data_IF_761644385271
#
_entry.id   IF_761644385271
#
_cell.length_a   1.000
_cell.length_b   1.000
_cell.length_c   1.000
_cell.angle_alpha   90.00
_cell.angle_beta   90.00
_cell.angle_gamma   90.00
#
_symmetry.space_group_name_H-M   'P 1'
#
loop_
_entity.id
_entity.type
_entity.pdbx_description
1 polymer ?
#
# COMPACT_ATOMS: atom_id res chain seq x y z
N UNK A 1 18.79 -1.37 -18.40
CA UNK A 1 19.95 -2.12 -17.67
C UNK A 1 19.22 -2.37 -16.01
N UNK A 2 19.71 -3.68 -15.38
CA UNK A 2 18.94 -4.20 -14.23
C UNK A 2 19.75 -3.51 -12.91
N UNK A 3 18.66 -3.06 -12.70
CA UNK A 3 19.20 -2.30 -11.34
C UNK A 3 18.26 -2.93 -10.24
N UNK A 4 18.49 -3.26 -8.76
CA UNK A 4 18.01 -3.86 -7.97
C UNK A 4 18.21 -2.46 -6.42
N UNK A 5 16.88 -3.42 -6.04
CA UNK A 5 16.90 -2.64 -4.65
C UNK A 5 16.59 -3.78 -3.89
N UNK A 6 17.45 -3.56 -2.84
CA UNK A 6 17.44 -4.16 -1.24
C UNK A 6 16.24 -3.77 -0.14
N UNK A 7 15.59 -4.78 -0.20
CA UNK A 7 14.39 -4.56 0.98
C UNK A 7 14.62 -4.87 2.16
N UNK A 8 14.75 -4.39 3.08
CA UNK A 8 14.29 -4.93 4.58
C UNK A 8 12.77 -4.76 5.99
N UNK A 9 12.75 -5.38 5.98
CA UNK A 9 11.65 -5.42 6.45
C UNK A 9 11.46 -6.15 8.59
N UNK A 10 11.42 -4.80 9.20
CA UNK A 10 11.69 -5.55 10.31
C UNK A 10 10.29 -5.90 11.02
N UNK A 11 9.56 -5.75 10.41
CA UNK A 11 8.02 -5.95 10.88
C UNK A 11 7.79 -7.43 9.52
N UNK A 12 7.95 -8.55 10.61
CA UNK A 12 7.61 -9.83 9.84
C UNK A 12 6.47 -10.08 9.58
N UNK A 13 5.31 -9.84 10.07
CA UNK A 13 4.28 -10.49 9.83
C UNK A 13 3.22 -9.52 8.25
N UNK A 14 3.58 -8.41 8.44
CA UNK A 14 3.87 -7.08 6.93
C UNK A 14 4.58 -8.06 5.87
N UNK A 15 5.67 -8.49 6.34
CA UNK A 15 6.06 -8.89 4.96
C UNK A 15 5.77 -10.35 4.24
N UNK A 16 5.30 -11.34 5.14
CA UNK A 16 5.02 -12.47 4.77
C UNK A 16 3.50 -12.43 4.07
N UNK A 17 2.56 -11.23 4.41
CA UNK A 17 1.31 -10.92 4.06
C UNK A 17 1.51 -10.35 2.27
N UNK A 18 2.43 -9.26 2.38
CA UNK A 18 3.05 -8.56 1.44
C UNK A 18 3.70 -9.64 0.25
N UNK A 19 4.18 -10.60 0.78
CA UNK A 19 4.67 -11.29 -0.27
C UNK A 19 4.06 -12.56 -0.57
N UNK A 20 2.61 -13.31 0.09
CA UNK A 20 1.52 -13.99 -0.51
C UNK A 20 0.81 -13.41 -1.29
N UNK A 21 0.12 -12.01 -1.07
CA UNK A 21 -0.46 -11.31 -2.22
C UNK A 21 0.28 -10.71 -3.30
N UNK A 22 1.75 -10.74 -2.95
CA UNK A 22 2.15 -10.06 -4.23
C UNK A 22 2.12 -10.68 -5.29
N UNK A 23 2.26 -10.08 -6.75
CA UNK A 23 2.95 -11.05 -7.87
C UNK A 23 4.20 -9.92 -8.24
N UNK A 24 4.83 -9.65 -7.25
CA UNK A 24 6.19 -9.05 -7.15
C UNK A 24 7.09 -9.99 -7.46
N UNK A 25 7.71 -9.41 -8.60
CA UNK A 25 9.06 -10.71 -9.58
C UNK A 25 10.05 -10.54 -8.35
N UNK A 26 10.26 -11.34 -7.57
CA UNK A 26 11.14 -11.07 -6.75
C UNK A 26 12.54 -11.65 -6.75
N UNK A 27 13.43 -11.09 -6.75
CA UNK A 27 14.67 -12.13 -7.94
C UNK A 27 15.38 -12.65 -6.48
N UNK A 28 15.12 -12.35 -5.24
CA UNK A 28 15.86 -13.04 -4.51
C UNK A 28 14.74 -12.90 -2.96
N UNK A 29 14.46 -14.05 -2.19
CA UNK A 29 13.41 -14.68 -1.14
C UNK A 29 14.40 -15.22 -0.29
N UNK A 30 14.37 -14.26 1.55
CA UNK A 30 15.03 -14.47 2.62
C UNK A 30 16.35 -13.75 2.70
N UNK A 31 16.77 -13.27 3.93
CA UNK A 31 18.12 -12.54 4.47
C UNK A 31 19.74 -12.86 3.79
N UNK A 32 19.46 -15.00 3.71
CA UNK A 32 20.81 -15.16 3.37
C UNK A 32 21.01 -14.97 1.98
N UNK A 33 19.61 -15.06 1.17
CA UNK A 33 19.88 -14.58 -0.48
C UNK A 33 20.04 -13.23 -0.61
N UNK A 34 19.52 -12.41 0.00
CA UNK A 34 19.75 -11.34 -0.44
C UNK A 34 20.76 -10.94 -0.02
N UNK A 35 21.45 -11.18 1.16
CA UNK A 35 22.84 -10.71 1.55
C UNK A 35 24.14 -11.05 0.68
N UNK A 36 23.72 -11.70 -0.36
CA UNK A 36 24.49 -12.25 -1.30
C UNK A 36 24.47 -11.57 -2.85
N UNK A 37 24.21 -10.37 -2.48
CA UNK A 37 23.59 -10.01 -3.46
C UNK A 37 24.44 -8.39 -3.71
N UNK A 38 25.36 -7.81 -4.06
CA UNK A 38 26.41 -6.62 -4.31
C UNK A 38 25.58 -5.70 -5.26
N UNK A 39 25.61 -4.40 -5.26
CA UNK A 39 25.61 -3.65 -6.02
C UNK A 39 24.29 -3.04 -6.19
N UNK A 40 23.42 -2.71 -5.43
CA UNK A 40 22.28 -2.15 -5.56
C UNK A 40 22.29 -0.80 -5.53
N UNK A 41 21.04 -0.13 -6.15
CA UNK A 41 21.10 1.39 -6.17
C UNK A 41 20.37 1.85 -4.81
N UNK A 42 19.32 1.22 -3.96
CA UNK A 42 18.70 1.44 -3.22
C UNK A 42 18.00 0.56 -2.03
N UNK A 43 18.76 0.60 -1.33
CA UNK A 43 18.04 0.18 0.23
C UNK A 43 17.25 0.73 0.89
N UNK A 44 15.96 -0.17 1.06
CA UNK A 44 14.59 0.48 1.85
C UNK A 44 14.36 -0.99 2.98
N UNK A 45 14.62 0.09 4.20
CA UNK A 45 13.65 -0.50 5.24
C UNK A 45 12.51 0.08 5.87
N UNK A 46 11.67 -0.95 5.81
CA UNK A 46 10.44 -0.84 6.43
C UNK A 46 10.22 -1.34 8.25
N UNK A 47 9.96 -0.55 8.73
CA UNK A 47 9.72 -0.23 10.33
C UNK A 47 8.46 0.22 10.90
N UNK A 48 8.41 -0.37 12.23
CA UNK A 48 7.25 0.16 12.64
C UNK A 48 7.35 0.79 14.28
N UNK A 49 6.75 1.77 14.48
CA UNK A 49 6.79 2.17 16.55
C UNK A 49 6.33 1.26 16.96
N UNK A 50 5.03 0.35 16.36
CA UNK A 50 4.34 -0.92 16.90
C UNK A 50 5.23 -1.92 17.74
N UNK A 51 5.32 -2.16 18.61
CA UNK A 51 5.64 -3.73 19.68
C UNK A 51 5.10 -4.40 18.93
N UNK A 52 4.07 -4.29 18.66
CA UNK A 52 3.54 -5.93 17.68
C UNK A 52 4.30 -6.62 16.68
N UNK A 53 5.13 -5.88 16.31
CA UNK A 53 6.20 -5.66 14.70
C UNK A 53 6.47 -7.00 14.98
N UNK A 54 7.06 -7.89 15.56
CA UNK A 54 8.35 -8.44 16.32
C UNK A 54 8.38 -9.87 15.72
N UNK A 55 7.29 -10.55 15.69
CA UNK A 55 6.88 -11.78 16.04
C UNK A 55 6.59 -12.74 14.24
N UNK A 56 7.56 -13.22 13.54
CA UNK A 56 7.17 -13.71 12.43
C UNK A 56 8.60 -14.50 12.03
N UNK A 57 8.76 -15.81 11.57
CA UNK A 57 9.56 -16.34 10.75
C UNK A 57 11.57 -15.41 10.51
N UNK A 58 12.04 -15.55 11.59
CA UNK A 58 13.42 -14.66 10.66
C UNK A 58 13.76 -14.39 9.24
N UNK A 59 13.35 -15.65 8.47
CA UNK A 59 13.54 -16.48 7.58
C UNK A 59 12.76 -15.37 6.14
N UNK A 60 11.92 -14.05 6.42
CA UNK A 60 11.62 -13.52 5.96
C UNK A 60 11.37 -11.70 6.26
N UNK A 61 13.00 -11.47 6.33
CA UNK A 61 13.38 -10.00 6.52
C UNK A 61 13.76 -9.42 5.15
N UNK A 62 14.15 -9.83 4.44
CA UNK A 62 15.20 -9.30 3.48
C UNK A 62 14.53 -9.79 2.27
N UNK A 63 14.41 -9.06 1.13
CA UNK A 63 14.23 -9.59 -0.24
C UNK A 63 15.10 -8.53 -1.15
N UNK A 64 15.56 -9.37 -2.67
CA UNK A 64 15.57 -8.46 -3.59
C UNK A 64 14.66 -8.09 -4.61
N UNK A 65 14.26 -6.94 -4.92
CA UNK A 65 13.74 -6.56 -6.05
C UNK A 65 14.11 -5.90 -7.73
N UNK A 66 13.38 -6.05 -8.24
CA UNK A 66 14.35 -4.71 -9.65
C UNK A 66 13.11 -3.30 -9.39
N UNK A 67 14.32 -2.55 -9.59
CA UNK A 67 13.73 -1.00 -9.38
C UNK A 67 12.32 -1.05 -10.09
N UNK A 68 12.64 -1.17 -11.61
CA UNK A 68 11.05 -1.27 -12.31
C UNK A 68 10.09 -1.77 -11.79
N UNK A 69 9.73 -2.52 -10.62
CA UNK A 69 8.96 -3.54 -9.71
C UNK A 69 8.81 -2.41 -8.38
N UNK A 70 9.53 -1.03 -7.77
CA UNK A 70 9.34 -0.81 -7.10
C UNK A 70 7.86 0.00 -7.03
N UNK A 71 7.25 0.39 -7.84
CA UNK A 71 6.03 0.78 -7.69
C UNK A 71 4.78 -0.32 -7.21
N UNK A 72 4.85 -1.82 -7.41
CA UNK A 72 4.43 -2.75 -7.29
C UNK A 72 4.59 -3.05 -5.33
N UNK A 73 5.70 -2.88 -5.35
CA UNK A 73 6.03 -2.76 -3.59
C UNK A 73 5.34 -1.73 -2.92
N UNK A 74 5.35 -0.10 -3.35
CA UNK A 74 4.54 0.82 -3.00
C UNK A 74 2.99 0.51 -2.70
N UNK A 75 2.34 -0.17 -3.49
CA UNK A 75 1.36 -0.23 -3.50
C UNK A 75 0.87 -1.25 -2.14
N UNK A 76 1.97 -2.67 -2.17
CA UNK A 76 1.98 -3.43 -1.07
C UNK A 76 1.77 -3.02 0.30
N UNK A 77 2.98 -1.93 0.33
CA UNK A 77 2.86 -1.33 1.71
C UNK A 77 1.87 -0.60 2.42
N UNK A 78 1.11 0.18 1.18
CA UNK A 78 -0.01 1.18 1.19
C UNK A 78 -1.35 -0.08 1.60
N UNK A 79 -0.91 -1.22 0.90
CA UNK A 79 -1.78 -2.31 1.35
C UNK A 79 -1.58 -2.96 2.88
N UNK A 80 -0.96 -3.45 3.05
CA UNK A 80 -0.71 -4.12 4.32
C UNK A 80 -0.72 -3.06 5.30
N UNK A 81 -0.60 -1.76 5.12
CA UNK A 81 -0.78 -0.90 6.22
C UNK A 81 -2.76 -0.73 6.37
N UNK A 82 -3.10 -1.09 5.31
CA UNK A 82 -4.39 -0.70 5.32
C UNK A 82 -5.02 -2.01 5.73
N UNK A 83 -4.96 -2.96 5.63
CA UNK A 83 -5.55 -4.44 5.84
C UNK A 83 -5.51 -4.72 7.21
N UNK A 84 -3.89 -4.28 7.85
CA UNK A 84 -3.88 -4.79 9.55
C UNK A 84 -4.57 -4.21 10.46
N UNK A 85 -4.62 -2.64 9.86
CA UNK A 85 -6.25 -1.65 10.36
C UNK A 85 -7.09 -1.88 10.53
N UNK A 86 -7.77 -2.93 9.76
CA UNK A 86 -8.98 -3.32 9.67
C UNK A 86 -9.87 -4.31 10.46
N UNK A 87 -9.20 -4.61 11.50
CA UNK A 87 -9.38 -5.89 12.50
C UNK A 87 -10.85 -5.58 13.69
N UNK A 88 -10.95 -4.56 13.90
CA UNK A 88 -12.42 -3.85 14.37
C UNK A 88 -11.27 -3.24 15.61
N UNK A 89 -11.48 -3.14 16.95
CA UNK A 89 -11.31 -2.23 18.18
C UNK A 89 -9.81 -3.12 18.90
N UNK A 90 -9.31 -4.54 17.73
CA UNK A 90 -7.74 -4.55 18.08
C UNK A 90 -7.05 -4.59 16.80
N UNK A 91 -7.29 -3.85 15.55
CA UNK A 91 -6.78 -3.08 14.50
C UNK A 91 -5.38 -2.57 14.80
N UNK A 92 -4.37 -3.53 14.14
CA UNK A 92 -2.98 -2.91 14.77
C UNK A 92 -2.84 -2.07 13.45
N UNK A 93 -3.16 -0.38 14.41
CA UNK A 93 -2.60 0.94 13.13
C UNK A 93 -1.08 0.82 13.12
N UNK A 94 -0.21 -0.12 12.01
CA UNK A 94 0.99 -0.46 11.99
C UNK A 94 1.45 1.51 11.19
N UNK A 95 2.11 2.01 12.14
CA UNK A 95 2.66 3.34 11.77
C UNK A 95 3.94 2.56 11.15
N UNK A 96 4.09 2.41 9.15
CA UNK A 96 5.03 2.17 8.46
C UNK A 96 6.18 3.36 8.76
N UNK A 97 7.48 3.27 8.58
CA UNK A 97 8.19 4.27 8.60
C UNK A 97 9.22 3.54 7.82
N UNK A 98 9.88 4.43 6.78
CA UNK A 98 10.60 4.30 5.99
C UNK A 98 11.63 5.20 5.81
N UNK A 99 13.31 4.09 5.93
CA UNK A 99 14.05 4.37 5.74
C UNK A 99 14.58 4.09 4.58
N UNK A 100 15.28 5.05 3.45
CA UNK A 100 15.80 5.11 2.22
C UNK A 100 17.22 5.57 2.10
N UNK A 101 18.25 4.31 1.80
CA UNK A 101 19.83 4.71 1.68
C UNK A 101 19.88 4.78 -0.04
N UNK A 102 20.64 5.86 -0.53
CA UNK A 102 20.71 6.25 -2.12
C UNK A 102 22.05 5.49 -2.27
N UNK A 103 21.97 4.53 -3.24
CA UNK A 103 23.51 4.47 -4.14
C UNK A 103 24.64 3.84 -3.08
N UNK A 104 24.12 3.18 -2.10
CA UNK A 104 24.75 2.12 -1.24
C UNK A 104 26.26 1.36 -1.65
N UNK A 105 26.01 0.69 -3.11
CA UNK A 105 27.38 0.52 -3.34
C UNK A 105 28.34 1.27 -3.70
N UNK A 106 27.92 2.64 -3.74
CA UNK A 106 29.44 3.69 -3.52
C UNK A 106 29.88 3.79 -2.57
N UNK A 107 29.67 2.96 -1.34
CA UNK A 107 30.06 3.05 0.04
C UNK A 107 31.10 1.14 0.18
N UNK A 108 30.54 0.50 -0.86
CA UNK A 108 31.19 -0.55 -0.83
C UNK A 108 32.93 -0.96 -0.74
N UNK A 109 33.47 -1.73 -0.20
CA UNK A 109 34.84 -1.76 -0.32
C UNK A 109 35.30 -2.25 -2.23
N UNK A 110 35.57 -1.70 -2.45
CA UNK A 110 36.72 -1.86 -3.74
C UNK A 110 37.45 -2.83 -4.36
N UNK A 111 37.47 -3.62 -5.52
CA UNK A 111 38.53 -3.92 -6.01
C UNK A 111 39.09 -3.16 -6.81
N UNK A 112 40.72 -2.77 -6.73
CA UNK A 112 41.41 -2.02 -7.61
C UNK A 112 40.84 -2.17 -9.44
N UNK A 113 40.38 -3.32 -9.72
CA UNK A 113 40.37 -3.46 -11.29
C UNK A 113 38.52 -3.47 -11.20
N UNK A 114 37.79 -3.13 -10.61
CA UNK A 114 36.42 -2.94 -10.99
C UNK A 114 35.95 -1.36 -11.39
N UNK A 115 35.28 -1.00 -11.89
CA UNK A 115 34.93 0.04 -12.78
C UNK A 115 34.97 1.14 -11.70
N UNK A 116 34.75 2.31 -11.90
CA UNK A 116 34.31 3.21 -11.22
C UNK A 116 32.39 3.31 -11.53
N UNK A 117 31.67 2.72 -10.12
CA UNK A 117 30.04 3.49 -9.98
C UNK A 117 29.48 5.12 -10.64
N UNK A 118 30.98 5.75 -10.40
CA UNK A 118 30.44 7.90 -10.28
C UNK A 118 29.67 7.36 -11.67
N UNK A 119 30.19 7.22 -12.57
CA UNK A 119 29.99 7.23 -14.34
C UNK A 119 28.10 6.66 -14.77
N UNK A 120 28.07 5.79 -13.66
CA UNK A 120 26.29 5.06 -13.04
C UNK A 120 25.59 5.83 -12.41
N UNK A 121 25.76 6.37 -11.87
CA UNK A 121 25.14 7.38 -10.45
C UNK A 121 25.26 8.78 -11.27
N UNK A 122 23.95 8.95 -12.54
CA UNK A 122 23.85 10.51 -12.89
C UNK A 122 22.83 11.12 -11.85
N UNK A 123 22.54 12.01 -11.75
CA UNK A 123 21.25 13.06 -11.28
C UNK A 123 19.79 11.80 -11.64
N UNK A 124 19.54 11.84 -12.64
CA UNK A 124 18.23 11.06 -13.15
C UNK A 124 18.36 9.62 -12.57
N UNK A 125 19.20 8.91 -11.91
CA UNK A 125 19.63 7.49 -11.72
C UNK A 125 19.27 7.28 -10.26
N UNK A 126 19.27 9.03 -9.61
CA UNK A 126 18.93 8.92 -8.15
C UNK A 126 17.66 9.10 -8.16
N UNK A 127 17.00 10.00 -8.25
CA UNK A 127 15.39 10.43 -8.58
C UNK A 127 14.99 9.70 -9.57
N UNK A 128 15.10 8.46 -10.09
CA UNK A 128 14.07 7.48 -11.20
C UNK A 128 13.71 6.31 -9.77
N UNK A 129 14.66 6.27 -9.19
CA UNK A 129 13.72 5.07 -7.79
C UNK A 129 12.63 5.98 -7.19
N UNK A 130 12.93 7.39 -6.52
CA UNK A 130 11.99 7.62 -6.20
C UNK A 130 11.10 8.58 -6.49
N UNK A 131 10.80 8.50 -7.53
CA UNK A 131 9.38 8.39 -8.33
C UNK A 131 8.44 7.41 -7.92
N UNK A 132 8.93 6.42 -7.96
CA UNK A 132 7.10 5.62 -7.44
C UNK A 132 7.00 6.13 -6.00
N UNK A 133 8.19 6.26 -4.58
CA UNK A 133 7.97 6.23 -3.66
C UNK A 133 6.90 7.83 -2.96
N UNK A 134 7.74 8.94 -4.19
CA UNK A 134 6.46 10.02 -3.83
C UNK A 134 5.41 9.80 -4.62
N UNK A 135 4.93 8.96 -5.54
CA UNK A 135 3.65 8.68 -5.98
C UNK A 135 2.81 8.20 -5.25
N UNK A 136 3.16 7.19 -4.68
CA UNK A 136 2.55 6.49 -3.70
C UNK A 136 2.62 6.23 -2.16
N UNK A 137 3.73 6.38 -1.81
CA UNK A 137 4.36 6.82 0.12
C UNK A 137 3.94 8.66 0.74
N UNK A 138 2.11 8.42 0.59
CA UNK A 138 2.15 10.11 1.13
C UNK A 138 1.62 9.30 2.48
N UNK A 139 2.01 10.60 3.67
CA UNK A 139 1.29 10.63 5.12
C UNK A 139 2.32 9.53 5.49
N UNK A 140 3.33 9.44 5.39
CA UNK A 140 4.48 8.59 6.41
C UNK A 140 5.79 8.66 6.61
N UNK A 141 5.73 8.34 7.87
CA UNK A 141 7.57 8.90 8.42
C UNK A 141 8.34 8.50 7.40
N UNK A 142 9.25 9.76 6.67
CA UNK A 142 10.38 8.73 5.53
C UNK A 142 11.47 9.58 6.22
N UNK A 143 12.37 8.64 6.08
CA UNK A 143 13.91 9.47 5.80
C UNK A 143 14.73 8.35 4.80
N UNK A 144 15.32 9.95 4.33
CA UNK A 144 16.75 9.78 3.38
C UNK A 144 18.12 10.08 3.03
N UNK A 145 18.48 8.95 2.71
CA UNK A 145 20.04 9.42 3.08
C UNK A 145 20.90 8.51 2.23
N UNK A 146 22.32 8.83 2.57
CA UNK A 146 23.35 8.20 1.07
C UNK A 146 23.79 9.01 -0.10
N UNK A 147 23.84 8.68 -0.81
CA UNK A 147 24.56 9.41 -2.10
C UNK A 147 23.28 10.03 -2.75
N UNK A 148 23.32 11.20 -1.89
CA UNK A 148 21.92 12.14 -3.06
C UNK A 148 22.07 13.84 -2.28
N UNK A 149 21.75 14.97 -2.81
CA UNK A 149 21.79 16.19 -2.71
C UNK A 149 20.51 16.25 -1.23
N UNK A 150 21.29 17.05 -0.32
CA UNK A 150 20.28 17.28 0.92
C UNK A 150 18.87 18.08 0.82
N UNK A 151 18.84 18.78 -0.24
CA UNK A 151 17.41 19.54 -0.83
C UNK A 151 16.89 18.82 -1.47
N UNK A 152 17.37 17.80 -2.33
CA UNK A 152 16.54 17.05 -3.03
C UNK A 152 15.97 15.87 -1.51
N UNK A 153 16.49 15.29 -0.60
CA UNK A 153 15.99 14.70 0.10
C UNK A 153 15.24 15.54 1.01
N UNK A 154 15.39 16.32 1.36
CA UNK A 154 14.24 17.31 1.83
C UNK A 154 13.62 17.03 1.61
N UNK A 155 13.46 17.78 -0.14
CA UNK A 155 11.91 18.21 -0.60
C UNK A 155 11.55 17.10 -1.00
N UNK A 156 11.92 15.70 -0.76
CA UNK A 156 10.95 14.26 -1.26
C UNK A 156 10.72 14.23 0.19
N UNK A 157 11.00 14.20 1.66
CA UNK A 157 10.92 14.05 2.54
C UNK A 157 9.47 15.02 2.85
N UNK A 158 9.54 16.24 2.63
CA UNK A 158 8.49 17.23 2.55
C UNK A 158 7.34 16.53 1.56
N UNK A 159 7.67 16.47 0.40
CA UNK A 159 6.19 16.08 -0.18
C UNK A 159 5.79 14.65 0.08
N UNK A 160 6.28 13.70 0.76
CA UNK A 160 5.78 12.34 1.12
C UNK A 160 4.97 12.87 2.55
N UNK A 161 5.60 13.59 3.39
CA UNK A 161 4.61 14.24 4.76
C UNK A 161 3.43 14.97 3.91
N UNK A 162 3.47 15.25 3.25
CA UNK A 162 2.39 16.43 3.31
C UNK A 162 0.97 15.22 2.51
N UNK A 163 -0.01 15.86 2.90
CA UNK A 163 -1.57 15.70 2.48
C UNK A 163 -1.92 15.31 1.26
N UNK A 164 -1.76 13.61 1.40
CA UNK A 164 -2.62 13.24 -0.06
C UNK A 164 -3.75 13.66 -0.31
N UNK A 165 -4.93 14.17 0.50
CA UNK A 165 -6.30 14.79 0.25
C UNK A 165 -6.47 16.17 0.66
N UNK A 166 -6.28 16.82 0.10
CA UNK A 166 -6.39 18.26 0.66
C UNK A 166 -7.71 18.75 -0.32
N UNK A 167 -8.77 18.02 -0.90
CA UNK A 167 -10.13 18.50 -1.42
C UNK A 167 -11.26 17.10 -1.49
N UNK A 168 -12.21 17.26 -0.70
CA UNK A 168 -13.20 16.06 -0.45
C UNK A 168 -13.69 15.79 -2.05
N UNK A 169 -14.02 17.14 -3.03
CA UNK A 169 -14.25 16.88 -4.13
C UNK A 169 -13.07 16.21 -4.92
N UNK A 170 -11.96 16.43 -4.82
CA UNK A 170 -10.70 15.33 -5.83
C UNK A 170 -11.00 14.46 -5.45
N UNK A 171 -11.10 13.99 -3.87
CA UNK A 171 -11.09 12.76 -3.43
C UNK A 171 -12.04 11.52 -3.51
N UNK A 172 -13.78 12.36 -3.80
CA UNK A 172 -14.56 11.77 -4.05
C UNK A 172 -14.97 11.26 -5.86
N UNK A 173 -14.08 12.41 -6.20
CA UNK A 173 -13.60 12.04 -7.77
C UNK A 173 -13.05 11.14 -7.70
N UNK A 174 -11.92 11.00 -7.77
CA UNK A 174 -10.71 9.37 -7.38
C UNK A 174 -11.37 8.52 -7.20
N UNK A 175 -12.23 7.95 -6.13
CA UNK A 175 -12.81 7.23 -6.11
C UNK A 175 -14.15 6.73 -6.77
N UNK A 176 -14.63 7.92 -7.59
CA UNK A 176 -15.62 7.41 -8.16
C UNK A 176 -14.93 6.78 -9.70
N UNK A 177 -14.17 7.36 -10.37
CA UNK A 177 -13.49 7.03 -11.42
C UNK A 177 -13.02 5.66 -11.12
N UNK A 178 -12.22 5.47 -9.69
CA UNK A 178 -11.56 4.00 -10.19
C UNK A 178 -13.07 2.86 -10.20
N UNK A 179 -14.05 3.25 -9.16
CA UNK A 179 -15.44 2.79 -9.38
C UNK A 179 -15.98 2.34 -11.22
N UNK A 180 -15.40 3.41 -11.49
CA UNK A 180 -16.13 3.03 -13.34
C UNK A 180 -15.15 2.72 -13.92
N UNK A 181 -14.08 2.92 -14.03
CA UNK A 181 -12.82 2.06 -14.57
C UNK A 181 -13.26 0.29 -14.59
N UNK A 182 -12.79 0.14 -12.96
CA UNK A 182 -13.34 -1.19 -12.54
C UNK A 182 -14.38 -1.95 -12.96
N UNK A 183 -15.66 -1.40 -13.28
CA UNK A 183 -16.88 -1.98 -13.37
C UNK A 183 -16.76 -1.57 -15.18
N UNK A 184 -15.89 -1.23 -16.06
CA UNK A 184 -15.56 -0.92 -17.29
C UNK A 184 -14.47 -2.16 -17.62
N UNK A 185 -13.54 -2.45 -16.63
CA UNK A 185 -12.19 -3.86 -17.07
C UNK A 185 -13.04 -5.11 -16.85
N UNK A 186 -14.04 -4.89 -15.77
CA UNK A 186 -15.45 -6.30 -15.41
C UNK A 186 -15.82 -6.30 -16.54
N UNK A 187 -16.85 -5.43 -17.18
CA UNK A 187 -17.35 -5.93 -18.74
C UNK A 187 -16.93 -6.11 -19.72
N UNK A 188 -15.57 -5.81 -19.74
CA UNK A 188 -14.39 -6.58 -20.61
C UNK A 188 -13.63 -7.58 -20.17
N UNK A 189 -14.18 -7.86 -19.74
CA UNK A 189 -13.32 -10.03 -18.71
C UNK A 189 -12.16 -9.61 -18.63
N UNK A 190 -11.40 -8.10 -18.22
CA UNK A 190 -10.18 -8.33 -17.82
C UNK A 190 -10.21 -8.11 -16.46
N UNK A 191 -10.48 -9.15 -15.31
CA UNK A 191 -10.71 -9.52 -14.51
C UNK A 191 -9.56 -8.61 -13.15
N UNK A 192 -7.97 -9.27 -13.59
CA UNK A 192 -7.27 -8.93 -13.10
C UNK A 192 -6.85 -7.49 -13.12
N UNK A 193 -6.93 -6.49 -13.80
CA UNK A 193 -6.70 -5.27 -14.24
C UNK A 193 -8.58 -4.83 -13.47
N UNK A 194 -9.83 -4.83 -13.14
CA UNK A 194 -10.79 -4.96 -12.52
C UNK A 194 -10.27 -5.14 -11.00
N UNK A 195 -9.55 -5.77 -10.66
CA UNK A 195 -9.11 -6.39 -9.11
C UNK A 195 -8.00 -5.14 -8.85
N UNK A 196 -7.62 -5.18 -9.38
CA UNK A 196 -6.18 -3.94 -9.17
C UNK A 196 -6.73 -2.47 -8.99
N UNK A 197 -7.63 -1.78 -9.81
CA UNK A 197 -8.11 -0.64 -10.34
C UNK A 197 -9.01 -0.77 -8.69
N UNK A 198 -9.51 -2.03 -8.56
CA UNK A 198 -10.97 -1.93 -7.25
C UNK A 198 -9.75 -1.63 -5.67
N UNK A 199 -8.36 -2.38 -6.04
CA UNK A 199 -7.86 -2.27 -4.88
C UNK A 199 -6.91 -0.67 -4.43
N UNK A 200 -6.69 -0.04 -5.56
CA UNK A 200 -6.80 1.55 -5.70
C UNK A 200 -7.89 2.36 -5.13
N UNK A 201 -8.52 2.10 -5.26
CA UNK A 201 -9.85 3.06 -5.32
C UNK A 201 -10.32 2.55 -3.59
N UNK A 202 -10.72 1.20 -3.26
CA UNK A 202 -10.86 0.86 -1.86
C UNK A 202 -9.47 1.37 -0.78
N UNK A 203 -8.52 1.41 -1.14
CA UNK A 203 -7.11 1.58 -0.43
C UNK A 203 -6.97 3.16 -0.44
N UNK A 204 -7.77 3.82 -1.35
CA UNK A 204 -7.56 5.22 -1.38
C UNK A 204 -8.42 5.57 -0.69
N UNK A 205 -9.64 4.73 -0.40
CA UNK A 205 -10.70 5.59 0.79
C UNK A 205 -10.65 5.36 1.74
N UNK A 206 -10.09 3.71 2.35
CA UNK A 206 -9.38 4.03 3.77
C UNK A 206 -7.95 4.63 4.06
N UNK A 207 -7.14 4.83 3.62
CA UNK A 207 -6.07 5.86 3.50
C UNK A 207 -6.48 6.94 4.26
N UNK A 208 -7.46 7.55 3.56
CA UNK A 208 -8.13 9.01 3.45
C UNK A 208 -9.01 8.90 4.81
N UNK A 209 -9.18 8.18 5.27
CA UNK A 209 -10.42 8.15 6.40
C UNK A 209 -9.15 7.93 7.33
N UNK A 210 -7.69 7.06 7.32
CA UNK A 210 -7.01 6.76 8.77
C UNK A 210 -5.62 8.14 9.27
N UNK A 211 -5.64 8.49 7.69
CA UNK A 211 -4.57 9.39 7.04
C UNK A 211 -4.65 10.64 8.16
N UNK A 212 -3.41 11.72 7.71
CA UNK A 212 -3.50 12.99 8.48
C UNK A 212 -4.30 14.34 7.83
N UNK A 213 -4.78 13.41 6.20
CA UNK A 213 -5.91 14.20 5.67
C UNK A 213 -7.06 14.15 6.13
N UNK A 214 -7.48 12.92 7.11
CA UNK A 214 -9.05 12.85 7.52
C UNK A 214 -9.84 13.96 8.14
N UNK A 215 -8.69 14.46 8.97
CA UNK A 215 -9.51 15.58 10.09
C UNK A 215 -9.63 17.16 9.43
N UNK A 216 -9.30 16.97 8.48
CA UNK A 216 -9.11 18.50 7.58
C UNK A 216 -10.73 18.47 6.37
N UNK A 217 -9.96 16.81 5.88
CA UNK A 217 -11.27 16.70 4.84
C UNK A 217 -12.77 16.71 5.70
N UNK A 218 -13.43 15.70 6.93
CA UNK A 218 -13.97 16.48 7.87
C UNK A 218 -14.69 17.53 7.97
N UNK A 219 -13.76 18.26 8.42
CA UNK A 219 -14.16 19.77 8.71
C UNK A 219 -14.70 20.18 8.16
N UNK A 220 -13.58 20.37 6.52
CA UNK A 220 -14.33 21.13 5.06
C UNK A 220 -15.87 20.09 4.76
N UNK A 221 -15.76 19.23 5.28
CA UNK A 221 -17.24 18.34 4.46
C UNK A 221 -18.65 18.89 5.02
N UNK A 222 -19.13 18.96 4.61
CA UNK A 222 -20.87 18.89 4.91
C UNK A 222 -21.27 17.26 5.47
N UNK A 223 -22.30 17.13 5.60
CA UNK A 223 -22.53 15.36 6.10
C UNK A 223 -22.60 14.72 4.96
N UNK A 224 -23.04 15.10 3.80
CA UNK A 224 -23.11 14.54 2.40
C UNK A 224 -21.77 13.93 1.87
N UNK A 225 -20.16 14.22 1.96
CA UNK A 225 -19.10 13.74 1.68
C UNK A 225 -19.11 12.25 2.56
N UNK A 226 -19.07 12.17 4.06
CA UNK A 226 -18.95 11.15 5.02
C UNK A 226 -20.08 9.71 4.31
N UNK A 227 -21.49 10.03 4.01
CA UNK A 227 -22.05 9.47 3.57
C UNK A 227 -22.10 8.96 1.76
N UNK A 228 -21.58 9.75 1.34
CA UNK A 228 -20.86 9.08 -0.15
C UNK A 228 -19.66 8.35 0.02
N UNK A 229 -19.05 8.89 0.77
CA UNK A 229 -17.88 8.28 1.02
C UNK A 229 -17.62 6.46 1.52
N UNK A 230 -18.69 6.90 2.72
CA UNK A 230 -18.96 5.60 3.01
C UNK A 230 -20.29 4.32 2.45
N UNK A 231 -20.94 4.87 1.14
CA UNK A 231 -21.91 4.11 0.30
C UNK A 231 -21.11 3.80 -0.85
N UNK A 232 -20.16 4.44 -1.60
CA UNK A 232 -18.74 4.12 -2.06
C UNK A 232 -17.94 2.86 -1.60
N UNK A 233 -17.35 2.76 -0.53
CA UNK A 233 -16.81 2.15 0.10
C UNK A 233 -17.42 0.39 0.10
N UNK A 234 -19.04 1.17 0.86
CA UNK A 234 -19.90 -0.32 1.21
C UNK A 234 -19.93 -0.92 0.15
N UNK A 235 -20.57 -0.52 -0.61
CA UNK A 235 -20.69 -1.30 -2.48
C UNK A 235 -19.50 -1.65 -2.97
N UNK A 236 -18.45 -0.87 -3.03
CA UNK A 236 -16.95 -1.62 -3.52
C UNK A 236 -16.71 -3.04 -2.77
N UNK A 237 -16.79 -3.00 -1.70
CA UNK A 237 -16.52 -4.01 -0.79
C UNK A 237 -17.50 -5.36 -0.95
N UNK A 238 -19.17 -5.12 -1.06
CA UNK A 238 -20.13 -5.71 -1.72
C UNK A 238 -19.96 -6.50 -3.08
N UNK A 239 -19.46 -5.69 -3.68
CA UNK A 239 -18.85 -6.14 -4.87
C UNK A 239 -17.91 -7.13 -5.16
N UNK A 240 -17.36 -6.97 -4.22
CA UNK A 240 -16.21 -7.85 -4.02
C UNK A 240 -16.23 -9.37 -3.48
N UNK A 241 -17.04 -9.46 -2.28
CA UNK A 241 -18.13 -10.10 -1.81
C UNK A 241 -18.59 -11.33 -2.54
N UNK A 242 -19.47 -10.64 -3.62
CA UNK A 242 -20.15 -11.18 -4.58
C UNK A 242 -19.06 -11.80 -6.17
N UNK A 243 -17.85 -11.27 -5.81
CA UNK A 243 -17.17 -11.60 -7.38
C UNK A 243 -16.72 -12.65 -6.49
N UNK A 244 -15.57 -12.41 -5.47
CA UNK A 244 -15.16 -13.29 -4.48
C UNK A 244 -16.10 -15.42 -4.50
N UNK A 245 -17.42 -14.62 -4.45
CA UNK A 245 -18.45 -16.07 -4.11
C UNK A 245 -18.85 -17.07 -5.88
N UNK A 246 -18.44 -15.84 -6.45
CA UNK A 246 -18.55 -16.30 -8.43
C UNK A 246 -16.92 -17.06 -8.31
N UNK A 247 -16.19 -16.72 -8.19
CA UNK A 247 -14.93 -17.32 -8.27
C UNK A 247 -14.94 -18.66 -7.41
N UNK A 248 -15.32 -18.64 -6.06
CA UNK A 248 -14.82 -19.48 -5.52
C UNK A 248 -15.67 -20.77 -5.88
N UNK A 249 -17.04 -20.42 -5.76
CA UNK A 249 -17.62 -21.18 -6.65
C UNK A 249 -17.07 -22.26 -8.10
N UNK A 250 -15.46 -21.64 -8.74
CA UNK A 250 -15.52 -22.45 -9.56
C UNK A 250 -14.15 -22.74 -9.20
N UNK A 251 -13.31 -22.16 -8.41
CA UNK A 251 -11.87 -23.10 -7.78
C UNK A 251 -11.45 -23.45 -6.52
N UNK A 252 -13.00 -24.24 -5.83
CA UNK A 252 -12.76 -24.52 -4.41
C UNK A 252 -11.11 -25.11 -3.66
N UNK A 253 -10.66 -24.58 -2.92
CA UNK A 253 -10.26 -24.71 -1.73
C UNK A 253 -9.85 -23.62 -0.49
N UNK A 254 -9.61 -22.50 -1.22
CA UNK A 254 -9.57 -20.98 -0.56
C UNK A 254 -10.75 -20.25 0.02
N UNK A 255 -11.44 -20.47 -0.20
CA UNK A 255 -12.81 -19.48 -0.19
C UNK A 255 -12.91 -19.01 1.06
N UNK A 256 -12.99 -20.04 1.90
CA UNK A 256 -13.49 -19.68 3.54
C UNK A 256 -12.91 -18.26 4.28
N UNK A 257 -11.33 -18.09 3.83
CA UNK A 257 -10.33 -16.96 4.42
C UNK A 257 -10.44 -15.84 4.06
N UNK A 258 -11.18 -15.61 2.03
CA UNK A 258 -11.42 -14.60 1.21
C UNK A 258 -12.64 -13.89 2.09
N UNK A 259 -13.12 -15.02 2.31
CA UNK A 259 -15.23 -14.62 2.29
C UNK A 259 -14.99 -13.65 3.90
N UNK A 260 -14.43 -14.28 5.09
CA UNK A 260 -13.98 -13.84 6.37
C UNK A 260 -13.48 -12.39 6.56
N UNK A 261 -12.46 -11.99 5.71
CA UNK A 261 -11.97 -11.05 5.28
C UNK A 261 -12.54 -9.52 4.88
N UNK A 262 -13.49 -10.16 4.28
CA UNK A 262 -14.03 -8.96 2.98
C UNK A 262 -15.73 -8.61 4.01
N UNK A 263 -16.22 -9.78 4.97
CA UNK A 263 -17.17 -9.45 4.92
C UNK A 263 -17.35 -8.86 6.64
N UNK A 264 -15.52 -8.88 7.28
CA UNK A 264 -15.75 -7.93 8.60
C UNK A 264 -15.63 -6.67 8.24
N UNK A 265 -14.97 -6.05 6.60
CA UNK A 265 -14.44 -5.54 6.31
C UNK A 265 -15.53 -4.13 6.17
N UNK A 266 -16.89 -4.85 5.85
CA UNK A 266 -17.93 -4.30 5.23
C UNK A 266 -18.62 -4.35 6.79
N UNK A 267 -19.04 -4.29 7.80
CA UNK A 267 -19.42 -4.69 8.97
C UNK A 267 -18.66 -3.66 9.98
N UNK A 268 -17.41 -3.26 9.41
CA UNK A 268 -16.69 -2.05 9.84
C UNK A 268 -17.57 -0.65 9.30
N UNK A 269 -17.43 -0.77 7.86
CA UNK A 269 -17.90 0.42 7.46
C UNK A 269 -19.14 1.14 7.82
N UNK A 270 -20.14 0.08 8.44
CA UNK A 270 -21.25 0.50 8.43
C UNK A 270 -21.12 0.25 10.22
N UNK A 271 -20.60 0.13 11.21
CA UNK A 271 -20.40 0.55 12.40
C UNK A 271 -20.68 1.90 12.57
N UNK A 272 -21.08 2.57 13.46
CA UNK A 272 -21.82 3.70 14.16
C UNK A 272 -20.25 4.08 15.11
N UNK A 273 -19.88 5.52 14.18
CA UNK A 273 -19.19 6.21 14.92
C UNK A 273 -17.88 5.71 13.76
N UNK A 274 -17.90 4.68 13.10
CA UNK A 274 -16.89 4.54 12.06
C UNK A 274 -16.11 5.66 11.30
N UNK A 275 -16.98 6.17 10.13
CA UNK A 275 -16.35 7.37 9.73
C UNK A 275 -16.18 8.95 10.27
N UNK A 276 -17.60 8.63 11.14
CA UNK A 276 -17.52 10.25 12.06
C UNK A 276 -18.11 9.67 13.12
N UNK A 277 -17.59 10.84 14.40
CA UNK A 277 -18.50 10.61 15.78
C UNK A 277 -19.69 10.84 16.26
N UNK A 278 -20.52 9.86 16.31
CA UNK A 278 -21.92 9.89 16.14
C UNK A 278 -22.78 9.94 15.07
N UNK A 279 -21.92 10.02 13.71
CA UNK A 279 -22.51 9.42 12.36
C UNK A 279 -22.70 7.54 12.61
N UNK A 280 -23.69 7.30 11.87
CA UNK A 280 -24.19 5.83 11.22
C UNK A 280 -24.62 5.74 9.88
N UNK A 281 -23.99 4.91 9.00
CA UNK A 281 -24.04 4.93 7.73
C UNK A 281 -25.17 4.09 8.04
N UNK A 282 -26.03 4.29 6.77
CA UNK A 282 -27.26 2.86 7.22
C UNK A 282 -27.09 2.61 5.32
N UNK A 283 -26.54 1.42 4.70
CA UNK A 283 -26.88 1.21 3.04
C UNK A 283 -28.51 0.61 3.22
N UNK A 284 -28.60 0.63 1.85
CA UNK A 284 -30.33 0.45 1.40
C UNK A 284 -30.25 -1.04 1.60
N UNK A 285 -32.05 -1.48 2.04
CA UNK A 285 -32.38 -2.81 3.08
C UNK A 285 -31.79 -3.75 1.41
N UNK A 286 -31.83 -3.35 0.38
CA UNK A 286 -31.67 -4.31 -0.69
C UNK A 286 -29.69 -4.73 -0.61
N UNK A 287 -29.63 -3.14 -0.64
CA UNK A 287 -27.39 -3.96 -0.26
C UNK A 287 -27.56 -5.09 0.91
N UNK A 288 -27.95 -4.51 1.98
CA UNK A 288 -27.73 -5.04 3.13
C UNK A 288 -28.19 -6.52 3.07
N UNK A 289 -29.30 -6.94 2.09
CA UNK A 289 -29.57 -8.18 1.42
C UNK A 289 -28.51 -8.47 0.80
N UNK A 290 -28.07 -7.94 -0.17
CA UNK A 290 -27.02 -8.70 -1.00
C UNK A 290 -26.06 -9.06 -0.61
N UNK A 291 -25.57 -8.79 1.07
CA UNK A 291 -24.55 -8.96 1.88
C UNK A 291 -24.44 -10.02 2.43
N UNK A 292 -25.55 -10.60 3.07
CA UNK A 292 -26.52 -11.19 4.01
C UNK A 292 -26.69 -12.73 3.07
N UNK A 293 -26.83 -12.49 1.61
CA UNK A 293 -27.51 -13.63 0.76
C UNK A 293 -26.32 -13.89 -0.69
#
# INVERSE_FOLDING_TARGET
>A
MNRFIHVTAIISVLFQTMLRISFNPIVALNEVHASQFHGYVMRLTLSSDSNLALEGPANFRAIMIRSRHLYLLCMMILRADSEMSNGGDNAIVLQINLDIEIAPVLNEPRRHYEPLFNDFFSDDLVEDPLLPLEMHVREMKVSVHGHIESDMAEAFCYETVNLEWTSTKKALQYITVSREIRLEAWKAEQHMRAFQVRNEGSFAALRMHRGNSWPSLEIQSGEGFVENLAELCFLTTLNMIQYALKLCSVLLSKAESLDIGMSLGAEVIIRAGYWKDGHTFRPSDADIAKFRY
#
